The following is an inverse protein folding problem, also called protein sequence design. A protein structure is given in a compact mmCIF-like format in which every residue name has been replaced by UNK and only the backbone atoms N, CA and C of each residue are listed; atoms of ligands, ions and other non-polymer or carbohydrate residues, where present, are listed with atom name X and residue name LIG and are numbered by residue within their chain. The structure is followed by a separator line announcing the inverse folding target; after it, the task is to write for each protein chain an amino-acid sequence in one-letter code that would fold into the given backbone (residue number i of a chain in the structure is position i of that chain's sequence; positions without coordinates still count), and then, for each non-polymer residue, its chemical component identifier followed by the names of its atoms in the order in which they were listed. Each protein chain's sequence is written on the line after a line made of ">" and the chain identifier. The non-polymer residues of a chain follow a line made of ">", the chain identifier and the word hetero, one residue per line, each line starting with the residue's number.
data_IF_002930291726
#
_entry.id   IF_002930291726
#
_cell.length_a   1.000
_cell.length_b   1.000
_cell.length_c   1.000
_cell.angle_alpha   90.00
_cell.angle_beta   90.00
_cell.angle_gamma   90.00
#
_symmetry.space_group_name_H-M   'P 1'
#
loop_
_entity.id
_entity.type
_entity.pdbx_description
1 polymer ?
#
# COMPACT_ATOMS: atom_id res chain seq x y z
N UNK A 1 -3.65 -31.29 12.54
CA UNK A 1 -4.28 -29.92 11.88
C UNK A 1 -5.32 -29.33 12.53
N UNK A 2 -4.86 -27.73 13.70
CA UNK A 2 -6.20 -27.65 14.30
C UNK A 2 -6.48 -26.18 13.52
N UNK A 3 -8.05 -26.13 13.62
CA UNK A 3 -8.56 -25.03 12.61
C UNK A 3 -8.71 -23.68 13.97
N UNK A 4 -8.24 -22.45 13.46
CA UNK A 4 -7.84 -21.27 14.84
C UNK A 4 -9.60 -20.74 14.04
N UNK A 5 -10.53 -20.58 15.24
CA UNK A 5 -11.40 -20.39 15.56
C UNK A 5 -10.85 -18.53 15.70
N UNK A 6 -11.22 -17.51 15.22
CA UNK A 6 -11.54 -16.42 15.06
C UNK A 6 -12.77 -16.10 15.88
N UNK A 7 -12.63 -15.97 17.19
CA UNK A 7 -13.39 -15.25 18.11
C UNK A 7 -13.29 -13.78 18.30
N UNK A 8 -13.78 -13.39 17.18
CA UNK A 8 -14.00 -11.71 17.42
C UNK A 8 -14.89 -11.53 18.44
N UNK A 9 -14.84 -11.20 19.60
CA UNK A 9 -15.21 -10.76 20.42
C UNK A 9 -15.57 -9.38 20.55
N UNK A 10 -16.77 -8.76 19.89
CA UNK A 10 -17.17 -7.49 19.70
C UNK A 10 -16.39 -6.72 21.19
N UNK A 11 -16.12 -5.56 21.30
CA UNK A 11 -15.75 -4.85 22.13
C UNK A 11 -16.79 -3.77 22.34
N UNK A 12 -18.01 -3.96 22.63
CA UNK A 12 -19.48 -2.88 22.69
C UNK A 12 -18.61 -1.72 23.65
N UNK A 13 -18.19 -1.05 22.98
CA UNK A 13 -17.98 0.67 23.46
C UNK A 13 -19.45 1.08 23.79
N UNK A 14 -19.66 1.51 24.96
CA UNK A 14 -21.20 1.89 25.82
C UNK A 14 -21.25 3.41 25.20
N UNK A 15 -22.69 3.87 25.12
CA UNK A 15 -22.58 5.18 24.43
C UNK A 15 -22.36 6.07 25.69
N UNK A 16 -21.31 7.03 25.60
CA UNK A 16 -21.09 8.16 26.86
C UNK A 16 -22.18 9.20 26.61
N UNK A 17 -22.78 8.87 28.33
CA UNK A 17 -23.97 9.89 28.78
C UNK A 17 -23.28 10.80 28.64
N UNK A 18 -23.96 11.60 28.03
CA UNK A 18 -24.01 13.46 27.80
C UNK A 18 -23.53 13.96 28.75
N UNK A 19 -22.79 14.70 28.56
CA UNK A 19 -21.63 15.60 29.74
C UNK A 19 -22.86 17.07 28.90
N UNK A 20 -23.56 17.23 30.23
CA UNK A 20 -24.51 17.93 30.80
C UNK A 20 -23.45 18.73 32.02
N UNK A 21 -22.15 19.41 31.94
CA UNK A 21 -22.17 20.22 33.47
C UNK A 21 -21.00 21.47 32.83
N UNK A 22 -21.53 21.96 31.40
CA UNK A 22 -20.74 23.23 31.29
C UNK A 22 -21.08 24.50 31.44
N UNK A 23 -21.27 24.97 32.75
CA UNK A 23 -21.55 26.03 33.35
C UNK A 23 -20.80 26.29 34.80
N UNK A 24 -20.62 25.30 35.54
CA UNK A 24 -20.08 25.68 37.24
C UNK A 24 -18.49 25.52 37.32
N UNK A 25 -17.61 24.84 36.50
CA UNK A 25 -16.43 25.40 36.33
C UNK A 25 -15.62 26.42 35.91
N UNK A 26 -16.45 27.25 35.31
CA UNK A 26 -15.59 28.45 34.46
C UNK A 26 -15.64 29.53 35.59
N UNK A 27 -16.57 29.72 36.57
CA UNK A 27 -16.27 30.60 37.66
C UNK A 27 -15.33 30.03 39.10
N UNK A 28 -15.60 28.66 39.03
CA UNK A 28 -13.96 28.36 40.08
C UNK A 28 -12.93 29.00 39.29
N UNK A 29 -12.58 28.46 38.41
CA UNK A 29 -11.05 28.79 38.10
C UNK A 29 -10.50 29.99 37.94
N UNK A 30 -11.55 30.70 37.32
CA UNK A 30 -11.45 32.56 37.85
C UNK A 30 -10.88 32.96 39.31
N UNK A 31 -11.75 32.43 39.86
CA UNK A 31 -11.35 32.74 41.55
C UNK A 31 -9.98 31.98 41.86
N UNK A 32 -10.02 31.06 41.71
CA UNK A 32 -8.73 30.40 42.13
C UNK A 32 -7.34 31.45 41.49
N UNK A 33 -7.95 31.54 39.98
CA UNK A 33 -6.53 32.33 39.01
C UNK A 33 -6.00 34.10 39.80
N UNK A 34 -7.76 34.62 40.46
CA UNK A 34 -7.36 36.03 41.18
C UNK A 34 -6.98 35.55 42.72
N UNK A 35 -7.14 34.87 42.90
CA UNK A 35 -6.49 34.20 44.47
C UNK A 35 -4.78 33.92 44.56
N UNK A 36 -4.53 33.32 43.26
CA UNK A 36 -3.04 32.85 42.96
C UNK A 36 -2.04 33.91 42.80
N UNK A 37 -2.91 35.32 41.72
CA UNK A 37 -2.10 36.77 41.56
C UNK A 37 -2.42 37.25 42.63
N UNK A 38 -2.92 37.36 43.72
CA UNK A 38 -3.54 38.46 44.44
C UNK A 38 -2.55 37.60 45.52
N UNK A 39 -1.93 36.56 45.71
CA UNK A 39 -1.06 35.88 47.13
C UNK A 39 0.19 36.03 46.18
N UNK A 40 0.71 36.41 44.96
CA UNK A 40 1.71 36.56 44.35
C UNK A 40 2.21 38.05 44.44
N UNK A 41 1.46 38.90 44.40
CA UNK A 41 1.13 40.70 44.71
C UNK A 41 1.48 40.39 45.98
N UNK A 42 0.61 40.19 46.93
CA UNK A 42 0.88 40.19 48.51
C UNK A 42 2.15 39.46 49.20
N UNK A 43 2.45 38.84 48.43
CA UNK A 43 3.84 37.76 48.82
C UNK A 43 5.29 38.81 48.39
N UNK A 44 4.76 39.42 46.90
CA UNK A 44 5.83 40.49 46.80
C UNK A 44 5.91 42.12 47.27
N UNK A 45 4.75 42.64 47.56
CA UNK A 45 4.25 43.52 48.29
C UNK A 45 4.99 43.42 50.22
N UNK A 46 5.58 41.70 50.55
CA UNK A 46 5.86 41.89 51.91
C UNK A 46 7.01 41.38 51.85
N UNK A 47 7.49 40.91 51.07
CA UNK A 47 9.31 40.84 50.51
C UNK A 47 9.42 42.73 50.53
N UNK A 48 9.23 43.50 49.51
CA UNK A 48 9.50 44.76 49.00
C UNK A 48 9.32 45.28 50.68
N UNK A 49 8.48 45.12 51.23
CA UNK A 49 8.31 45.66 52.91
C UNK A 49 9.43 45.54 54.13
N UNK A 50 9.21 43.69 54.13
CA UNK A 50 10.58 43.40 55.01
C UNK A 50 11.68 43.44 54.65
N UNK A 51 12.17 43.98 53.20
CA UNK A 51 13.68 44.64 52.62
C UNK A 51 13.52 45.87 52.96
N UNK A 52 12.88 47.20 52.93
CA UNK A 52 12.40 47.83 53.32
C UNK A 52 12.86 48.19 55.13
N UNK A 53 11.90 47.97 55.53
CA UNK A 53 12.34 47.68 57.23
C UNK A 53 14.00 47.08 57.60
N UNK A 54 13.89 45.99 56.67
CA UNK A 54 15.79 45.76 57.37
C UNK A 54 16.52 46.90 56.69
N UNK A 55 16.28 47.40 55.30
CA UNK A 55 17.54 48.68 55.06
C UNK A 55 17.18 50.30 55.96
N UNK A 56 15.96 50.03 56.28
CA UNK A 56 15.63 51.39 56.95
C UNK A 56 15.78 51.35 58.93
N UNK A 57 15.34 50.24 58.91
CA UNK A 57 15.53 50.27 60.45
C UNK A 57 17.20 48.89 60.82
N UNK A 58 18.06 49.61 61.02
CA UNK A 58 19.56 48.79 61.29
C UNK A 58 19.39 48.09 62.65
N UNK A 59 18.76 48.54 63.64
CA UNK A 59 19.28 47.79 64.98
C UNK A 59 18.13 47.48 66.24
N UNK A 60 16.72 47.19 65.58
CA UNK A 60 15.86 46.44 66.05
C UNK A 60 14.48 45.82 65.82
N UNK A 61 14.71 45.94 64.28
CA UNK A 61 13.17 45.18 63.73
C UNK A 61 13.50 43.85 62.94
N UNK A 62 15.22 43.67 62.92
CA UNK A 62 15.89 43.06 61.64
C UNK A 62 15.63 41.34 62.02
N UNK A 63 14.96 40.82 63.21
CA UNK A 63 14.23 39.81 62.98
C UNK A 63 12.87 39.35 62.86
N UNK A 64 11.99 40.79 62.69
CA UNK A 64 10.65 41.03 61.71
C UNK A 64 11.43 41.18 60.35
N UNK A 65 11.91 41.70 59.54
CA UNK A 65 12.07 42.16 58.28
C UNK A 65 12.36 40.85 58.35
N UNK A 66 13.40 39.72 58.70
CA UNK A 66 13.88 38.86 58.06
C UNK A 66 12.76 37.07 57.93
N UNK A 67 11.98 37.63 59.13
CA UNK A 67 10.75 36.89 58.98
C UNK A 67 9.83 37.23 57.99
N UNK A 68 9.53 38.29 57.87
CA UNK A 68 8.51 38.80 56.53
C UNK A 68 9.24 38.53 55.62
N UNK A 69 10.33 38.79 55.10
CA UNK A 69 11.26 38.01 53.81
C UNK A 69 11.15 36.67 53.76
N UNK A 70 10.82 35.70 54.67
CA UNK A 70 10.87 34.19 54.28
C UNK A 70 9.56 33.94 53.92
N UNK A 71 8.93 34.33 54.84
CA UNK A 71 7.36 34.37 54.71
C UNK A 71 6.67 34.83 52.98
N UNK A 72 7.44 35.84 52.91
CA UNK A 72 6.96 36.77 51.17
C UNK A 72 7.83 35.85 50.48
N UNK A 73 8.83 35.20 50.58
CA UNK A 73 8.99 34.29 49.57
C UNK A 73 8.93 33.22 49.01
N UNK A 74 8.63 32.87 50.28
CA UNK A 74 7.47 31.26 50.98
C UNK A 74 6.39 31.46 49.74
N UNK A 75 5.68 32.28 50.07
CA UNK A 75 4.45 32.65 49.32
C UNK A 75 4.35 32.74 48.05
N UNK A 76 5.46 33.55 46.97
CA UNK A 76 5.58 33.80 46.10
C UNK A 76 6.12 32.70 45.39
N UNK A 77 7.29 31.96 46.11
CA UNK A 77 7.44 30.46 45.26
C UNK A 77 6.58 29.37 45.49
N UNK A 78 5.25 29.35 46.51
CA UNK A 78 3.51 28.57 46.33
C UNK A 78 3.30 29.15 45.08
N UNK A 79 2.91 30.25 44.83
CA UNK A 79 2.07 31.26 43.75
C UNK A 79 2.68 30.63 42.25
N UNK A 80 4.56 31.19 42.09
CA UNK A 80 4.50 30.90 40.67
C UNK A 80 4.49 28.94 39.97
N UNK A 81 5.37 28.30 41.50
CA UNK A 81 5.01 27.06 41.21
C UNK A 81 3.42 26.55 40.87
N UNK A 82 2.77 26.76 41.61
CA UNK A 82 1.12 26.78 40.96
C UNK A 82 0.91 26.95 39.08
N UNK A 83 0.71 28.20 39.15
CA UNK A 83 1.07 28.68 37.58
C UNK A 83 1.75 27.85 36.85
N UNK A 84 2.90 27.66 36.67
CA UNK A 84 3.61 27.13 36.13
C UNK A 84 3.35 25.85 35.80
N UNK A 85 2.83 24.95 36.60
CA UNK A 85 2.15 23.67 37.07
C UNK A 85 1.06 23.48 36.01
N UNK A 86 0.21 24.80 36.43
CA UNK A 86 -1.25 24.77 35.09
C UNK A 86 -0.75 25.31 33.88
N UNK A 87 0.32 25.84 33.81
CA UNK A 87 0.83 26.00 32.44
C UNK A 87 1.32 24.97 31.47
N UNK A 88 2.20 24.04 32.26
CA UNK A 88 2.44 22.46 31.96
C UNK A 88 1.82 21.70 31.63
N UNK A 89 0.22 21.47 32.49
CA UNK A 89 -0.81 20.53 32.39
C UNK A 89 -1.47 21.18 31.34
N UNK A 90 -1.69 22.15 30.82
CA UNK A 90 -2.40 22.56 30.10
C UNK A 90 -1.79 22.56 28.41
N UNK A 91 -0.70 22.62 28.31
CA UNK A 91 0.59 22.67 27.54
C UNK A 91 0.47 21.03 27.09
N UNK A 92 0.81 19.96 28.24
CA UNK A 92 1.15 18.49 28.33
C UNK A 92 -0.79 18.21 27.14
N UNK A 93 -1.54 18.69 27.54
CA UNK A 93 -2.75 18.38 27.31
C UNK A 93 -3.08 18.35 26.34
N UNK A 94 -2.81 19.85 25.60
CA UNK A 94 -2.78 20.47 24.45
C UNK A 94 -1.46 19.27 23.29
N UNK A 95 -0.78 19.15 23.29
CA UNK A 95 0.25 18.20 22.75
C UNK A 95 -0.54 16.73 22.83
N UNK A 96 -1.18 16.40 24.18
CA UNK A 96 -2.21 15.18 23.82
C UNK A 96 -3.13 15.00 23.28
N UNK A 97 -3.66 16.14 22.96
CA UNK A 97 -4.97 16.16 22.02
C UNK A 97 -4.36 16.49 20.50
N UNK A 98 -3.34 16.97 20.42
CA UNK A 98 -2.51 16.99 19.33
C UNK A 98 -1.97 15.73 18.84
N UNK A 99 -1.52 15.30 19.70
CA UNK A 99 -1.33 13.54 19.12
C UNK A 99 -2.07 12.44 18.96
N UNK A 100 -3.16 12.53 20.05
CA UNK A 100 -4.05 11.37 19.79
C UNK A 100 -5.26 11.61 18.34
N UNK A 101 -5.42 13.10 18.16
CA UNK A 101 -5.68 13.26 16.49
C UNK A 101 -4.62 13.00 15.47
N UNK A 102 -3.34 13.01 15.56
CA UNK A 102 -2.63 12.35 15.09
C UNK A 102 -2.47 10.59 14.72
N UNK A 103 -2.44 10.42 15.76
CA UNK A 103 -2.91 8.54 15.98
C UNK A 103 -4.05 8.46 15.16
N UNK A 104 -5.02 8.78 15.30
CA UNK A 104 -6.62 8.81 14.80
C UNK A 104 -6.19 8.81 13.04
N UNK A 105 -5.71 10.27 12.52
CA UNK A 105 -5.50 10.15 11.16
C UNK A 105 -4.65 9.54 10.37
N UNK A 106 -3.37 8.71 11.14
CA UNK A 106 -2.53 7.39 10.51
C UNK A 106 -3.35 6.22 11.07
N UNK A 107 -4.27 6.16 11.46
CA UNK A 107 -4.82 4.60 11.12
C UNK A 107 -5.80 4.74 10.46
N UNK A 108 -6.57 5.79 10.04
CA UNK A 108 -7.68 5.94 9.16
C UNK A 108 -6.53 6.04 7.64
N UNK A 109 -5.63 6.22 7.63
CA UNK A 109 -4.39 6.48 6.47
C UNK A 109 -4.01 5.07 5.99
N UNK A 110 -3.68 4.21 7.44
CA UNK A 110 -3.78 2.56 7.43
C UNK A 110 -4.61 1.85 7.20
N UNK A 111 -5.96 2.06 7.43
CA UNK A 111 -7.02 1.70 7.32
C UNK A 111 -7.45 1.93 5.43
N UNK A 112 -7.16 2.88 4.36
CA UNK A 112 -7.57 3.15 3.31
C UNK A 112 -6.62 2.19 2.91
N UNK A 113 -4.73 1.98 2.97
CA UNK A 113 -4.03 1.72 2.33
C UNK A 113 -4.24 -0.07 2.83
N UNK A 114 -4.88 -0.19 3.82
CA UNK A 114 -5.37 -2.15 3.90
C UNK A 114 -6.01 -2.28 2.46
N UNK A 115 -7.48 -1.00 2.76
CA UNK A 115 -8.46 -1.61 1.86
C UNK A 115 -7.58 -1.66 0.44
N UNK A 116 -6.78 -0.32 -0.34
CA UNK A 116 -6.44 -0.40 -1.10
C UNK A 116 -5.77 -1.91 -1.81
N UNK A 117 -5.12 -2.42 -0.57
CA UNK A 117 -4.03 -3.40 -0.71
C UNK A 117 -4.96 -4.62 -1.25
N UNK A 118 -6.03 -5.21 -0.18
CA UNK A 118 -7.23 -6.03 -0.82
C UNK A 118 -7.85 -6.06 -2.07
N UNK A 119 -7.68 -4.65 -2.34
CA UNK A 119 -8.58 -4.57 -4.28
C UNK A 119 -7.38 -4.79 -4.43
N UNK A 120 -6.31 -4.60 -4.43
CA UNK A 120 -4.70 -4.82 -5.17
C UNK A 120 -4.70 -6.22 -5.65
N UNK A 121 -5.05 -7.04 -4.30
CA UNK A 121 -4.94 -8.71 -4.57
C UNK A 121 -5.65 -9.18 -5.53
N UNK A 122 -6.97 -8.85 -5.01
CA UNK A 122 -8.18 -9.04 -5.70
C UNK A 122 -8.21 -8.90 -7.22
N UNK A 123 -7.96 -8.06 -7.82
CA UNK A 123 -7.30 -7.32 -9.17
C UNK A 123 -6.13 -8.43 -9.87
N UNK A 124 -4.88 -8.45 -8.94
CA UNK A 124 -4.18 -9.13 -9.35
C UNK A 124 -4.81 -10.59 -9.73
N UNK A 125 -5.66 -11.30 -9.09
CA UNK A 125 -6.06 -12.61 -8.72
C UNK A 125 -6.55 -12.78 -10.22
N UNK A 126 -7.50 -11.71 -10.42
CA UNK A 126 -8.10 -11.57 -11.93
C UNK A 126 -7.81 -11.61 -12.93
N UNK A 127 -6.52 -10.80 -12.67
CA UNK A 127 -5.89 -10.27 -14.23
C UNK A 127 -4.90 -12.23 -14.36
N UNK A 128 -4.46 -12.22 -13.25
CA UNK A 128 -3.83 -14.06 -13.60
C UNK A 128 -5.00 -15.10 -14.17
N UNK A 129 -5.81 -14.90 -13.69
CA UNK A 129 -6.54 -16.17 -13.99
C UNK A 129 -7.05 -15.57 -15.50
N UNK A 130 -7.31 -14.39 -16.04
CA UNK A 130 -7.47 -13.95 -17.36
C UNK A 130 -6.24 -14.64 -18.22
N UNK A 131 -4.84 -14.07 -17.66
CA UNK A 131 -3.52 -14.71 -18.72
C UNK A 131 -4.23 -16.18 -18.94
N UNK A 132 -3.90 -16.86 -17.77
CA UNK A 132 -4.14 -18.13 -18.26
C UNK A 132 -5.01 -18.92 -18.90
N UNK A 133 -6.43 -17.85 -18.97
CA UNK A 133 -7.36 -18.64 -20.13
C UNK A 133 -6.54 -18.72 -21.37
N UNK A 134 -6.30 -17.44 -21.23
CA UNK A 134 -5.54 -16.55 -22.60
C UNK A 134 -4.55 -17.42 -22.96
N UNK A 135 -3.08 -17.96 -22.24
CA UNK A 135 -2.80 -18.93 -22.63
C UNK A 135 -2.91 -19.94 -23.03
N UNK A 136 -3.76 -20.38 -22.16
CA UNK A 136 -4.35 -22.39 -22.56
C UNK A 136 -5.77 -22.34 -24.17
N UNK A 137 -6.03 -21.07 -24.53
CA UNK A 137 -6.41 -20.73 -25.66
C UNK A 137 -5.36 -20.35 -27.08
N UNK A 138 -4.41 -19.99 -26.78
CA UNK A 138 -3.37 -19.63 -27.30
C UNK A 138 -2.70 -21.02 -27.59
N UNK A 139 -2.37 -21.85 -26.69
CA UNK A 139 -1.76 -23.52 -26.64
C UNK A 139 -2.74 -24.43 -28.18
N UNK A 140 -3.79 -23.69 -27.11
CA UNK A 140 -5.12 -24.92 -28.06
C UNK A 140 -5.27 -24.32 -29.66
N UNK A 141 -5.03 -23.24 -30.08
CA UNK A 141 -4.71 -22.74 -31.21
C UNK A 141 -3.55 -22.89 -32.00
N UNK A 142 -2.67 -23.15 -31.39
CA UNK A 142 -1.38 -24.13 -32.00
C UNK A 142 -1.14 -25.14 -31.83
N UNK A 143 -1.88 -26.06 -31.18
CA UNK A 143 -2.00 -27.36 -31.56
C UNK A 143 -3.03 -27.52 -33.05
N UNK A 144 -3.69 -27.17 -33.19
CA UNK A 144 -4.97 -26.82 -34.39
C UNK A 144 -3.99 -26.68 -35.82
N UNK A 145 -2.89 -25.46 -35.30
CA UNK A 145 -2.32 -24.78 -36.53
C UNK A 145 -1.40 -25.77 -36.74
N UNK A 146 -0.35 -26.73 -35.86
CA UNK A 146 0.32 -27.76 -36.33
C UNK A 146 -0.40 -29.20 -36.49
N UNK A 147 -1.63 -29.41 -36.40
CA UNK A 147 -2.64 -30.70 -36.92
C UNK A 147 -2.64 -30.03 -37.64
N UNK A 148 -3.03 -29.00 -38.80
CA UNK A 148 -3.38 -28.53 -39.87
C UNK A 148 -1.89 -28.55 -40.81
N UNK A 149 -0.80 -28.38 -40.29
CA UNK A 149 -0.39 -28.49 -41.38
C UNK A 149 0.66 -29.59 -41.64
N UNK A 150 0.71 -30.62 -40.10
CA UNK A 150 1.03 -32.16 -40.75
C UNK A 150 -0.34 -32.55 -42.01
N UNK A 151 -1.75 -32.55 -41.44
CA UNK A 151 -2.10 -32.49 -42.29
C UNK A 151 -1.91 -32.22 -44.15
N UNK A 152 -1.48 -30.62 -44.39
CA UNK A 152 -1.17 -30.37 -45.40
C UNK A 152 0.09 -30.68 -45.86
N UNK A 153 1.12 -30.92 -44.96
CA UNK A 153 1.96 -31.82 -45.38
C UNK A 153 1.72 -33.21 -45.60
N UNK A 154 1.04 -33.99 -45.45
CA UNK A 154 0.74 -35.63 -45.63
C UNK A 154 0.02 -35.08 -47.39
N UNK A 155 -0.52 -34.19 -47.42
CA UNK A 155 -1.14 -34.22 -49.01
C UNK A 155 -0.74 -33.64 -50.18
N UNK A 156 0.35 -32.82 -49.53
CA UNK A 156 1.26 -32.48 -50.71
C UNK A 156 2.51 -33.33 -51.00
N UNK A 157 2.62 -34.32 -50.02
CA UNK A 157 4.06 -35.32 -50.16
C UNK A 157 2.87 -36.32 -50.91
N UNK A 158 1.45 -37.10 -51.08
CA UNK A 158 0.81 -37.49 -51.95
C UNK A 158 0.32 -36.99 -53.14
N UNK A 159 0.71 -35.45 -53.14
CA UNK A 159 0.16 -34.83 -54.47
C UNK A 159 1.80 -35.49 -55.84
N UNK A 160 2.64 -34.41 -54.48
CA UNK A 160 3.90 -35.15 -55.20
C UNK A 160 4.44 -36.12 -55.58
N UNK A 161 4.18 -37.47 -54.84
CA UNK A 161 4.40 -38.55 -55.54
C UNK A 161 3.31 -39.19 -56.24
N UNK A 162 2.00 -39.12 -56.51
CA UNK A 162 1.11 -38.86 -57.97
C UNK A 162 1.89 -37.90 -59.12
N UNK A 163 2.81 -36.69 -58.83
CA UNK A 163 3.15 -36.58 -60.01
C UNK A 163 4.55 -37.18 -60.29
N UNK A 164 5.48 -37.06 -59.37
CA UNK A 164 6.72 -38.50 -59.70
C UNK A 164 6.10 -39.92 -60.50
N UNK A 165 5.23 -40.38 -59.95
CA UNK A 165 4.38 -41.64 -60.47
C UNK A 165 4.55 -41.54 -62.24
N UNK A 166 3.44 -40.25 -62.21
CA UNK A 166 2.86 -40.16 -63.51
C UNK A 166 4.08 -39.74 -64.80
N UNK A 167 5.45 -39.04 -64.15
CA UNK A 167 6.45 -38.52 -64.78
C UNK A 167 7.45 -39.91 -65.14
N UNK A 168 7.18 -40.79 -64.26
CA UNK A 168 7.97 -42.15 -64.27
C UNK A 168 7.19 -42.59 -64.99
N UNK A 169 6.07 -43.22 -65.01
CA UNK A 169 5.08 -43.72 -66.47
C UNK A 169 5.14 -42.82 -67.70
N UNK A 170 5.34 -41.86 -67.93
CA UNK A 170 5.40 -41.05 -69.35
C UNK A 170 6.97 -41.06 -69.61
N UNK A 171 8.08 -41.25 -69.12
CA UNK A 171 9.32 -41.51 -69.14
C UNK A 171 9.56 -42.87 -69.74
N UNK A 172 9.23 -44.17 -69.18
CA UNK A 172 8.87 -45.61 -69.34
C UNK A 172 8.66 -45.70 -70.75
N UNK A 173 7.34 -44.88 -71.06
CA UNK A 173 6.33 -45.21 -72.24
C UNK A 173 6.94 -44.65 -73.57
N UNK A 174 7.66 -42.98 -73.41
CA UNK A 174 8.45 -42.29 -73.91
C UNK A 174 9.66 -43.70 -74.78
N UNK A 175 10.49 -43.86 -73.49
CA UNK A 175 11.79 -44.86 -73.79
C UNK A 175 11.47 -46.01 -74.66
N UNK A 176 9.80 -46.99 -74.18
CA UNK A 176 9.39 -48.17 -75.15
C UNK A 176 9.03 -47.49 -76.62
N UNK A 177 8.35 -46.18 -76.80
CA UNK A 177 8.73 -45.51 -78.30
C UNK A 177 9.63 -45.60 -79.13
N UNK A 178 10.50 -45.18 -78.32
CA UNK A 178 11.88 -44.80 -79.01
C UNK A 178 12.53 -46.03 -79.16
N UNK A 179 12.52 -47.10 -78.64
CA UNK A 179 13.07 -48.63 -78.79
C UNK A 179 11.99 -48.92 -79.71
N UNK A 180 10.73 -49.15 -80.18
CA UNK A 180 9.81 -49.55 -81.33
C UNK A 180 10.24 -48.49 -82.34
N UNK A 181 10.88 -47.36 -82.37
CA UNK A 181 10.89 -46.55 -83.35
C UNK A 181 12.25 -46.98 -84.04
N UNK A 182 13.53 -46.98 -83.26
CA UNK A 182 14.23 -47.83 -82.91
C UNK A 182 14.53 -48.69 -83.80
N UNK A 183 13.78 -49.99 -83.60
CA UNK A 183 13.75 -51.45 -84.23
C UNK A 183 13.48 -50.81 -85.65
N UNK A 184 11.53 -50.13 -85.48
CA UNK A 184 11.13 -49.86 -87.06
C UNK A 184 12.21 -50.26 -88.11
N UNK A 185 12.70 -48.03 -87.51
CA UNK A 185 14.03 -48.01 -88.43
C UNK A 185 15.17 -49.40 -89.29
N UNK A 186 15.30 -50.32 -88.19
CA UNK A 186 15.98 -51.09 -88.62
C UNK A 186 15.63 -52.19 -89.66
N UNK A 187 14.34 -52.22 -89.36
CA UNK A 187 13.97 -53.39 -90.43
C UNK A 187 13.48 -52.49 -91.64
N UNK A 188 13.16 -50.99 -91.71
CA UNK A 188 12.96 -50.48 -93.39
C UNK A 188 14.19 -50.50 -93.60
N UNK A 189 15.25 -50.17 -92.97
CA UNK A 189 16.59 -50.00 -93.26
C UNK A 189 17.76 -51.32 -94.33
N UNK A 190 16.75 -52.01 -93.46
CA UNK A 190 17.09 -53.85 -93.75
C UNK A 190 16.49 -54.38 -95.20
N UNK A 191 15.78 -53.70 -95.12
CA UNK A 191 14.66 -53.94 -96.81
C UNK A 191 15.32 -53.44 -97.80
N UNK A 192 16.39 -54.57 -98.73
CA UNK A 192 16.80 -54.05 -99.93
C UNK A 192 15.43 -53.36 -100.91
N UNK A 193 16.25 -52.06 -101.64
CA UNK A 193 15.22 -51.67 -102.47
C UNK A 193 15.61 -52.98 -103.65
N UNK A 194 14.15 -54.18 -103.81
CA UNK A 194 13.61 -55.09 -104.78
C UNK A 194 13.71 -53.89 -105.89
N UNK A 195 13.95 -53.25 -106.79
CA UNK A 195 13.65 -52.73 -107.49
C UNK A 195 14.59 -52.15 -108.72
N UNK A 196 14.46 -52.67 -109.55
CA UNK A 196 14.87 -52.83 -111.21
C UNK A 196 17.10 -52.57 -110.89
#
# INVERSE_FOLDING_TARGET
>A
MNPISGSGSSLRIAPQSKIESVTTEAKSSRCSRILDVALLVVGAMIVVAGVLTLVVCASSFNALGVAALVLGSACLGAGLSRIACRSFCSNLEAKNIANTRRLSGLIEARDALTSIVSINKALLQKLAKEIQILENKVIEAELDLLAKLDENEKRLLEDVRLVFSSYTRWLKASEQEKLVLKSSIRQTGASPSSSS
#
